data_IF_304666542177
#
_entry.id   IF_304666542177
#
_cell.length_a   1.000
_cell.length_b   1.000
_cell.length_c   1.000
_cell.angle_alpha   90.00
_cell.angle_beta   90.00
_cell.angle_gamma   90.00
#
_symmetry.space_group_name_H-M   'P 1'
#
loop_
_entity.id
_entity.type
_entity.pdbx_description
1 polymer ?
#
# COMPACT_ATOMS: atom_id res chain seq x y z
N UNK A 1 -48.83 -54.27 55.97
CA UNK A 1 -48.76 -54.30 54.48
C UNK A 1 -48.98 -53.14 54.35
N UNK A 2 -48.67 -51.34 54.61
CA UNK A 2 -49.06 -50.10 53.74
C UNK A 2 -47.87 -50.12 52.96
N UNK A 3 -47.69 -49.52 51.92
CA UNK A 3 -46.96 -49.35 50.59
C UNK A 3 -47.40 -47.70 50.65
N UNK A 4 -46.37 -47.16 51.48
CA UNK A 4 -46.77 -45.15 51.07
C UNK A 4 -45.99 -45.25 49.78
N UNK A 5 -47.04 -44.51 48.79
CA UNK A 5 -46.57 -44.21 47.11
C UNK A 5 -46.05 -42.77 48.12
N UNK A 6 -44.71 -42.17 47.86
CA UNK A 6 -44.15 -41.27 47.50
C UNK A 6 -43.60 -40.64 46.15
N UNK A 7 -44.65 -39.26 45.77
CA UNK A 7 -44.74 -38.88 45.03
C UNK A 7 -43.75 -38.30 44.49
N UNK A 8 -42.67 -38.57 43.50
CA UNK A 8 -41.44 -37.69 43.19
C UNK A 8 -41.82 -36.37 41.96
N UNK A 9 -42.02 -35.27 42.70
CA UNK A 9 -41.77 -34.04 41.44
C UNK A 9 -40.55 -34.21 40.71
N UNK A 10 -41.13 -34.54 39.43
CA UNK A 10 -40.30 -34.34 38.25
C UNK A 10 -40.03 -32.87 38.11
N UNK A 11 -38.99 -32.54 38.05
CA UNK A 11 -38.26 -31.05 38.03
C UNK A 11 -38.24 -30.86 36.92
N UNK A 12 -38.61 -30.86 35.34
CA UNK A 12 -38.02 -30.20 34.34
C UNK A 12 -37.40 -29.30 34.71
N UNK A 13 -36.17 -29.02 34.26
CA UNK A 13 -35.22 -28.45 34.03
C UNK A 13 -34.94 -28.17 32.58
N UNK A 14 -36.02 -26.62 32.14
CA UNK A 14 -35.55 -26.16 30.77
C UNK A 14 -34.33 -25.43 30.44
N UNK A 15 -33.55 -26.36 30.14
CA UNK A 15 -32.13 -25.34 29.99
C UNK A 15 -32.33 -24.65 28.25
N UNK A 16 -33.21 -23.40 28.55
CA UNK A 16 -32.99 -22.36 27.74
C UNK A 16 -31.25 -21.84 27.71
N UNK A 17 -31.37 -22.71 26.34
CA UNK A 17 -29.82 -22.34 25.33
C UNK A 17 -30.26 -21.04 24.75
N UNK A 18 -29.89 -19.98 25.48
CA UNK A 18 -29.38 -18.97 25.10
C UNK A 18 -28.55 -19.03 23.51
N UNK A 19 -28.73 -19.08 22.40
CA UNK A 19 -27.61 -18.49 21.35
C UNK A 19 -27.65 -17.06 21.10
N UNK A 20 -26.64 -17.06 21.68
CA UNK A 20 -26.46 -15.84 21.47
C UNK A 20 -26.06 -16.17 20.04
N UNK A 21 -26.54 -15.19 18.95
CA UNK A 21 -26.17 -15.17 17.59
C UNK A 21 -25.56 -13.66 17.68
N UNK A 22 -23.92 -14.04 18.45
CA UNK A 22 -22.89 -12.85 17.90
C UNK A 22 -23.13 -13.23 16.80
N UNK A 23 -23.69 -11.74 16.44
CA UNK A 23 -23.45 -11.59 14.65
C UNK A 23 -21.84 -10.74 14.77
N UNK A 24 -21.22 -12.07 14.23
CA UNK A 24 -19.33 -11.47 14.28
C UNK A 24 -19.62 -10.04 13.26
N UNK A 25 -19.81 -8.37 13.56
CA UNK A 25 -19.17 -7.71 12.65
C UNK A 25 -18.28 -8.25 11.61
N UNK A 26 -18.09 -8.40 10.53
CA UNK A 26 -17.32 -8.25 10.33
C UNK A 26 -16.37 -7.44 10.00
N UNK A 27 -15.14 -6.85 10.98
CA UNK A 27 -14.68 -5.79 10.71
C UNK A 27 -14.51 -5.66 9.59
N UNK A 28 -14.44 -4.34 8.72
CA UNK A 28 -14.11 -3.83 7.40
C UNK A 28 -13.17 -3.93 7.59
N UNK A 29 -12.47 -4.38 6.47
CA UNK A 29 -11.04 -4.51 6.24
C UNK A 29 -10.68 -3.32 6.43
N UNK A 30 -9.50 -2.88 7.08
CA UNK A 30 -9.09 -1.92 6.80
C UNK A 30 -8.59 -1.10 5.52
N UNK A 31 -9.29 0.19 5.21
CA UNK A 31 -8.95 1.12 4.24
C UNK A 31 -6.87 0.95 3.65
N UNK A 32 -6.85 0.44 2.32
CA UNK A 32 -5.53 0.68 1.78
C UNK A 32 -5.04 1.82 1.85
N UNK A 33 -5.47 3.00 1.67
CA UNK A 33 -5.13 4.59 2.29
C UNK A 33 -5.52 4.78 3.33
N UNK A 34 -4.51 5.49 4.55
CA UNK A 34 -5.19 5.25 5.77
C UNK A 34 -5.05 7.51 5.51
N UNK A 35 -6.13 7.85 6.24
CA UNK A 35 -6.37 9.35 6.02
C UNK A 35 -6.06 10.08 7.48
N UNK A 36 -6.06 9.17 8.30
CA UNK A 36 -5.24 9.71 9.58
C UNK A 36 -3.63 9.37 9.97
N UNK A 37 -3.18 10.13 9.73
CA UNK A 37 -2.03 10.33 9.08
C UNK A 37 -1.11 10.21 10.62
N UNK A 38 -1.73 10.45 11.63
CA UNK A 38 -1.48 10.48 13.09
C UNK A 38 -0.65 11.53 13.35
N UNK A 39 0.82 11.58 14.25
CA UNK A 39 1.90 12.48 14.74
C UNK A 39 2.82 12.68 13.69
N UNK A 40 3.48 14.20 13.32
CA UNK A 40 4.48 14.13 12.68
C UNK A 40 5.42 13.54 13.46
N UNK A 41 6.31 13.00 12.61
CA UNK A 41 8.03 12.55 13.30
C UNK A 41 8.87 13.97 13.22
N UNK A 42 8.67 14.23 14.27
CA UNK A 42 9.32 15.88 14.34
C UNK A 42 10.98 15.21 14.44
N UNK A 43 11.27 14.47 14.27
CA UNK A 43 13.14 14.63 14.60
C UNK A 43 13.34 14.32 12.69
N UNK A 44 13.28 13.61 12.39
CA UNK A 44 12.93 13.71 10.54
C UNK A 44 12.45 14.83 9.89
N UNK A 45 11.71 15.49 10.50
CA UNK A 45 11.64 17.35 10.33
C UNK A 45 12.27 18.13 9.83
N UNK A 46 12.53 18.83 8.66
CA UNK A 46 13.88 19.70 7.76
C UNK A 46 15.22 18.96 8.12
N UNK A 47 15.15 17.64 7.42
CA UNK A 47 16.59 16.58 7.73
C UNK A 47 16.44 16.04 6.23
N UNK A 48 17.89 15.81 6.13
CA UNK A 48 18.08 14.58 4.83
C UNK A 48 19.00 13.69 5.87
N UNK A 49 18.63 12.12 5.23
CA UNK A 49 19.79 10.90 5.65
C UNK A 49 18.90 10.40 6.92
N UNK A 50 18.32 11.40 7.51
CA UNK A 50 17.86 10.78 8.74
C UNK A 50 17.03 9.53 9.22
N UNK A 51 17.18 9.08 10.01
CA UNK A 51 16.19 8.36 10.93
C UNK A 51 15.76 8.11 12.06
N UNK A 52 14.37 7.97 12.69
CA UNK A 52 13.67 7.89 14.19
C UNK A 52 13.28 6.24 14.32
N UNK A 53 13.15 6.11 15.58
CA UNK A 53 12.43 4.68 15.99
C UNK A 53 11.14 5.22 16.73
N UNK A 54 10.39 4.42 16.00
CA UNK A 54 8.65 4.28 17.02
C UNK A 54 8.74 2.55 17.55
N UNK A 55 8.17 3.02 18.62
CA UNK A 55 7.62 1.85 19.54
C UNK A 55 6.25 1.53 18.73
N UNK A 56 5.93 0.21 18.57
CA UNK A 56 4.59 -0.51 17.91
C UNK A 56 3.59 -0.94 19.14
N UNK A 57 2.70 -0.90 19.09
CA UNK A 57 1.72 -1.16 20.61
C UNK A 57 1.46 -2.74 20.36
N UNK A 58 2.05 -3.24 19.12
CA UNK A 58 1.56 -4.75 18.65
C UNK A 58 3.36 -5.45 18.69
N UNK A 59 2.80 -6.83 18.61
CA UNK A 59 4.42 -7.48 18.13
C UNK A 59 3.75 -7.52 16.33
N UNK A 60 4.68 -7.42 15.77
CA UNK A 60 4.53 -7.37 14.33
C UNK A 60 5.70 -8.77 13.86
N UNK A 61 4.97 -9.74 13.03
CA UNK A 61 5.60 -10.98 12.74
C UNK A 61 6.10 -11.02 11.46
N UNK A 62 7.96 -11.06 11.42
CA UNK A 62 8.33 -10.82 10.30
C UNK A 62 9.74 -11.49 10.07
N UNK A 63 9.87 -12.06 8.70
CA UNK A 63 11.30 -13.32 8.59
C UNK A 63 11.61 -13.92 9.87
N UNK A 64 10.09 -15.00 10.48
CA UNK A 64 10.04 -15.50 11.28
C UNK A 64 10.55 -14.95 12.92
N UNK A 65 11.08 -14.04 13.37
CA UNK A 65 10.89 -13.07 14.03
C UNK A 65 9.60 -12.27 14.43
N UNK A 66 9.68 -11.25 15.67
CA UNK A 66 8.61 -10.32 16.12
C UNK A 66 9.52 -9.23 16.56
N UNK A 67 8.64 -7.95 15.94
CA UNK A 67 9.09 -7.06 16.23
C UNK A 67 8.26 -5.88 16.58
N UNK A 68 8.80 -4.46 17.58
CA UNK A 68 7.90 -4.14 18.73
C UNK A 68 8.56 -2.60 18.08
N UNK A 69 9.60 -2.04 17.64
CA UNK A 69 10.07 -1.24 17.30
C UNK A 69 10.80 -0.80 15.82
N UNK A 70 10.50 -0.39 15.19
CA UNK A 70 10.59 0.20 13.53
C UNK A 70 11.42 1.68 13.55
N UNK A 71 12.59 1.37 12.78
CA UNK A 71 13.25 2.79 12.44
C UNK A 71 12.81 3.15 11.18
N UNK A 72 12.12 4.44 11.28
CA UNK A 72 11.84 5.26 9.87
C UNK A 72 12.63 5.90 9.38
N UNK A 73 12.98 6.02 7.94
CA UNK A 73 14.03 7.08 7.50
C UNK A 73 13.58 8.22 6.67
N UNK A 74 14.31 9.17 6.65
CA UNK A 74 13.79 10.40 5.88
C UNK A 74 14.16 9.87 3.84
N UNK A 75 14.60 8.83 3.78
CA UNK A 75 14.74 8.33 2.28
C UNK A 75 14.10 7.40 2.17
N UNK A 76 12.27 7.12 2.50
CA UNK A 76 11.15 6.10 2.31
C UNK A 76 11.44 4.94 2.27
N UNK A 77 12.19 4.37 3.59
CA UNK A 77 12.26 2.87 4.12
C UNK A 77 12.01 2.71 5.47
N UNK A 78 11.94 1.79 5.65
CA UNK A 78 11.70 0.98 7.38
C UNK A 78 12.68 -0.06 7.75
N UNK A 79 13.22 0.43 8.88
CA UNK A 79 14.33 -1.28 8.98
C UNK A 79 13.43 -1.50 10.61
N UNK A 80 13.11 -2.99 10.47
CA UNK A 80 12.68 -3.72 11.88
C UNK A 80 13.55 -3.50 12.71
N UNK A 81 13.01 -3.65 14.09
CA UNK A 81 14.31 -3.17 15.22
C UNK A 81 14.36 -1.63 15.51
N UNK A 82 15.40 -2.26 16.67
CA UNK A 82 16.48 -0.86 17.27
C UNK A 82 17.62 -0.42 16.84
N UNK A 83 17.30 -0.28 15.38
CA UNK A 83 18.75 0.50 14.54
C UNK A 83 18.02 1.97 13.75
N UNK A 84 18.76 2.95 14.19
CA UNK A 84 18.03 4.19 13.36
C UNK A 84 19.42 4.30 12.51
N UNK A 85 20.32 3.07 12.02
CA UNK A 85 21.05 3.16 10.74
C UNK A 85 20.58 3.92 10.03
N UNK A 86 21.46 5.00 9.31
CA UNK A 86 21.31 5.91 8.21
C UNK A 86 20.37 4.59 6.87
N UNK A 87 19.78 4.65 6.31
CA UNK A 87 19.36 4.33 5.24
C UNK A 87 20.10 5.06 3.79
N UNK A 88 21.77 4.51 3.59
CA UNK A 88 22.30 4.98 2.63
C UNK A 88 21.19 4.73 1.16
N UNK A 89 21.15 6.04 0.93
CA UNK A 89 20.84 6.60 -0.93
C UNK A 89 21.94 5.69 -1.31
N UNK A 90 21.73 5.00 -2.37
CA UNK A 90 22.55 3.63 -3.21
C UNK A 90 22.56 4.34 -4.75
N UNK A 91 23.99 5.10 -4.11
CA UNK A 91 25.31 5.75 -5.10
C UNK A 91 24.61 4.89 -6.45
N UNK A 92 24.39 5.85 -7.88
CA UNK A 92 24.76 5.19 -9.01
C UNK A 92 25.73 4.26 -9.28
N UNK A 93 26.82 4.55 -8.66
CA UNK A 93 28.11 3.71 -8.85
C UNK A 93 28.42 2.21 -8.43
N UNK A 94 27.68 2.07 -7.32
CA UNK A 94 27.30 0.69 -6.56
C UNK A 94 26.06 -0.36 -6.90
N UNK A 95 25.34 0.40 -7.35
CA UNK A 95 24.41 -0.82 -8.32
C UNK A 95 25.32 -1.30 -9.61
N UNK A 96 25.79 -1.19 -9.98
CA UNK A 96 26.64 -1.86 -10.86
C UNK A 96 27.36 -3.36 -10.28
N UNK A 97 27.60 -3.46 -9.06
CA UNK A 97 28.67 -4.40 -8.21
C UNK A 97 27.96 -5.40 -7.19
N UNK A 98 26.59 -5.63 -7.30
CA UNK A 98 25.59 -6.08 -6.43
C UNK A 98 26.02 -6.19 -5.08
N UNK A 99 26.83 -4.98 -4.78
CA UNK A 99 26.66 -4.69 -3.57
C UNK A 99 25.65 -3.35 -2.30
N UNK A 100 24.83 -3.03 -3.67
CA UNK A 100 23.46 -2.41 -3.17
C UNK A 100 22.61 -3.38 -2.27
N UNK A 101 22.81 -4.79 -1.75
CA UNK A 101 21.98 -5.40 -0.63
C UNK A 101 22.30 -5.25 0.59
N UNK A 102 23.51 -4.99 0.57
CA UNK A 102 24.42 -4.75 1.78
C UNK A 102 23.74 -3.23 2.30
N UNK A 103 23.28 -2.58 1.54
CA UNK A 103 23.03 -0.72 2.03
C UNK A 103 22.09 -0.77 3.15
N UNK A 104 20.76 -1.82 2.53
CA UNK A 104 20.21 -1.04 3.27
C UNK A 104 19.59 -1.47 4.50
N UNK A 105 20.50 -2.20 5.00
CA UNK A 105 20.51 -2.38 6.77
C UNK A 105 22.06 -3.06 7.05
N UNK A 106 23.30 -2.03 7.39
CA UNK A 106 24.60 -2.42 7.87
C UNK A 106 24.40 -3.43 8.92
N UNK A 107 23.58 -3.52 10.22
CA UNK A 107 23.28 -4.16 10.74
C UNK A 107 22.53 -5.51 10.45
N UNK A 108 22.11 -5.99 9.58
CA UNK A 108 21.67 -7.17 8.65
C UNK A 108 20.18 -7.48 9.37
N UNK A 109 19.68 -5.91 9.50
CA UNK A 109 17.89 -5.91 10.57
C UNK A 109 17.11 -6.48 9.16
N UNK A 110 15.89 -7.02 9.46
CA UNK A 110 14.71 -6.91 8.13
C UNK A 110 14.33 -5.38 7.95
N UNK A 111 14.26 -5.22 6.45
CA UNK A 111 13.95 -3.58 5.88
C UNK A 111 12.24 -3.90 4.87
N UNK A 112 11.53 -3.05 5.20
CA UNK A 112 10.29 -2.82 4.06
C UNK A 112 10.59 -1.18 3.50
N UNK A 113 10.79 -1.34 2.26
CA UNK A 113 10.88 -0.24 1.30
C UNK A 113 9.72 0.15 0.26
N UNK A 114 8.52 1.02 1.17
CA UNK A 114 7.72 1.10 0.10
C UNK A 114 8.22 2.56 -1.07
N UNK A 115 9.00 3.08 -0.71
CA UNK A 115 10.14 4.14 -1.82
C UNK A 115 10.98 4.67 -1.68
N UNK A 116 12.14 3.90 -1.78
CA UNK A 116 13.87 4.49 -1.41
C UNK A 116 14.16 5.16 -2.26
N UNK A 117 14.35 6.20 -2.14
CA UNK A 117 15.52 7.06 -3.30
C UNK A 117 16.16 8.04 -2.23
N UNK A 118 16.92 9.52 -2.72
CA UNK A 118 17.57 10.21 -2.43
C UNK A 118 16.53 11.25 -1.96
N UNK A 119 15.78 11.22 -0.68
CA UNK A 119 14.59 11.90 -0.30
C UNK A 119 15.11 13.36 0.96
N UNK A 120 14.78 14.49 0.57
CA UNK A 120 15.20 15.57 1.20
C UNK A 120 13.70 16.19 1.56
N UNK A 121 13.99 16.37 2.85
CA UNK A 121 12.24 16.78 3.99
C UNK A 121 12.84 18.42 4.88
N UNK A 122 13.84 19.17 3.98
CA UNK A 122 14.71 20.33 4.27
C UNK A 122 13.60 21.08 4.00
N UNK A 123 12.91 21.40 2.93
CA UNK A 123 12.34 22.14 2.33
C UNK A 123 10.38 21.43 2.19
N UNK A 124 10.45 20.71 2.08
CA UNK A 124 9.09 20.33 1.87
C UNK A 124 8.97 18.68 2.47
N UNK A 125 7.80 18.38 2.72
CA UNK A 125 7.34 16.90 2.71
C UNK A 125 7.50 16.73 4.37
N UNK A 126 6.79 15.78 4.69
CA UNK A 126 6.70 15.60 6.36
C UNK A 126 6.71 14.14 6.52
N UNK A 127 7.32 13.76 7.46
CA UNK A 127 6.70 12.20 7.85
C UNK A 127 5.85 11.93 8.78
N UNK A 128 4.62 11.23 8.78
CA UNK A 128 3.98 10.94 10.18
C UNK A 128 3.85 9.49 10.10
N UNK A 129 3.72 9.19 11.52
CA UNK A 129 2.99 8.05 12.13
C UNK A 129 1.96 7.42 13.02
N UNK A 130 1.33 6.79 12.87
CA UNK A 130 -0.16 6.63 13.36
C UNK A 130 -0.20 5.03 13.89
N UNK A 131 -0.58 4.52 15.46
CA UNK A 131 -0.66 3.40 15.77
C UNK A 131 -1.98 3.18 16.23
N UNK A 132 -2.73 2.05 15.71
CA UNK A 132 -3.96 1.98 15.55
C UNK A 132 -3.95 0.27 17.07
N UNK A 133 -3.24 0.00 17.39
CA UNK A 133 -3.16 -1.01 18.48
C UNK A 133 -3.16 -2.58 17.35
N UNK A 134 -3.57 -2.79 16.24
CA UNK A 134 -3.22 -4.21 15.74
C UNK A 134 -2.98 -3.92 14.56
N UNK A 135 -2.69 -2.14 13.79
CA UNK A 135 -2.09 -1.71 12.93
C UNK A 135 -1.04 -0.87 13.12
N UNK A 136 -0.03 -0.45 12.12
CA UNK A 136 1.00 1.36 12.16
C UNK A 136 0.57 1.69 10.85
N UNK A 137 0.89 2.67 10.51
CA UNK A 137 0.62 3.11 9.23
C UNK A 137 1.52 4.91 9.51
N UNK A 138 2.67 4.12 8.35
CA UNK A 138 3.86 5.37 8.07
C UNK A 138 3.37 5.94 6.58
N UNK A 139 3.55 7.48 7.09
CA UNK A 139 3.03 8.13 5.15
C UNK A 139 4.29 8.78 5.26
N UNK A 140 4.70 9.07 4.35
CA UNK A 140 5.87 10.17 3.89
C UNK A 140 4.70 11.00 2.46
N UNK A 141 4.46 12.43 2.69
CA UNK A 141 3.66 13.41 2.53
C UNK A 141 4.13 14.34 1.69
N UNK A 142 4.20 13.98 0.81
CA UNK A 142 5.22 15.45 -0.13
C UNK A 142 6.74 15.70 0.02
N UNK A 143 7.07 14.58 0.49
CA UNK A 143 8.85 14.41 0.09
C UNK A 143 9.22 14.56 -1.25
N UNK A 144 10.04 15.64 -1.10
CA UNK A 144 10.67 16.02 -2.26
C UNK A 144 12.12 15.19 -2.52
N UNK A 145 12.99 15.16 -4.09
CA UNK A 145 14.06 15.22 -4.21
C UNK A 145 15.12 16.34 -3.20
N UNK A 146 16.53 15.54 -3.81
CA UNK A 146 17.40 16.62 -2.84
C UNK A 146 17.53 17.81 -3.94
N UNK A 147 17.44 17.09 -5.09
CA UNK A 147 17.70 18.37 -6.51
C UNK A 147 16.29 19.35 -6.44
N UNK A 148 15.32 18.61 -6.76
CA UNK A 148 14.58 19.58 -6.92
C UNK A 148 13.28 19.55 -5.49
N UNK A 149 13.92 19.91 -4.49
CA UNK A 149 12.13 19.56 -3.37
C UNK A 149 10.77 20.10 -3.91
N UNK A 150 10.75 21.14 -4.65
CA UNK A 150 9.45 21.97 -4.46
C UNK A 150 8.85 21.85 -6.03
N UNK A 151 9.37 21.01 -6.67
CA UNK A 151 8.91 20.68 -8.17
C UNK A 151 8.48 19.12 -8.45
N UNK A 152 9.47 18.46 -8.12
CA UNK A 152 9.40 16.77 -7.67
C UNK A 152 9.08 16.24 -6.38
N UNK A 153 7.72 15.63 -6.06
CA UNK A 153 7.16 15.39 -4.47
C UNK A 153 6.83 13.93 -4.58
N UNK A 154 6.75 13.38 -3.45
CA UNK A 154 5.73 11.75 -3.62
C UNK A 154 4.94 11.87 -2.41
N UNK A 155 3.87 11.53 -2.34
CA UNK A 155 2.65 10.92 -1.30
C UNK A 155 2.49 9.18 -1.16
N UNK A 156 3.11 9.08 -0.42
CA UNK A 156 3.09 6.80 -0.47
C UNK A 156 3.37 6.71 1.26
N UNK A 157 2.64 5.78 1.35
CA UNK A 157 2.36 5.10 2.86
C UNK A 157 2.92 3.61 2.74
N UNK A 158 2.96 3.06 3.85
CA UNK A 158 3.37 1.80 4.78
C UNK A 158 2.56 1.50 5.68
N UNK A 159 1.52 -0.12 5.41
CA UNK A 159 1.09 -0.31 6.36
C UNK A 159 1.84 -1.88 6.94
N UNK A 160 2.00 -1.66 8.60
CA UNK A 160 1.68 -2.90 8.68
C UNK A 160 0.95 -3.04 10.08
N UNK A 161 0.58 -4.67 9.85
CA UNK A 161 -0.71 -5.63 10.77
C UNK A 161 -0.03 -6.22 11.70
N UNK A 162 -0.94 -6.46 12.78
CA UNK A 162 0.08 -7.62 13.68
C UNK A 162 -0.45 -9.28 13.43
N UNK A 163 -0.52 -9.26 12.43
CA UNK A 163 -0.88 -10.65 11.86
C UNK A 163 0.24 -11.02 10.80
N UNK A 164 0.89 -9.95 10.74
CA UNK A 164 2.51 -10.38 9.70
C UNK A 164 2.05 -9.89 8.26
N UNK A 165 0.99 -9.13 8.03
CA UNK A 165 0.71 -8.61 6.41
C UNK A 165 1.34 -7.09 6.67
N UNK A 166 1.68 -6.37 5.18
CA UNK A 166 2.09 -5.51 4.90
C UNK A 166 1.58 -4.95 3.93
N UNK A 167 1.34 -3.36 3.31
CA UNK A 167 1.04 -3.02 2.40
C UNK A 167 2.23 -1.99 1.76
N UNK A 168 2.16 -1.68 0.74
CA UNK A 168 2.71 -0.29 -0.11
C UNK A 168 1.61 0.60 -0.49
N UNK A 169 1.49 1.63 -0.26
CA UNK A 169 0.19 2.50 -1.25
C UNK A 169 0.67 3.59 -1.80
N UNK A 170 0.44 4.07 -2.67
CA UNK A 170 0.93 5.58 -3.47
C UNK A 170 -0.29 6.29 -4.08
N UNK A 171 -0.28 7.76 -3.89
CA UNK A 171 -1.41 8.93 -3.80
C UNK A 171 -1.14 9.82 -4.75
N UNK A 172 0.06 10.51 -4.81
CA UNK A 172 0.68 11.30 -5.30
C UNK A 172 2.01 11.62 -6.06
N UNK A 173 2.32 11.65 -7.27
CA UNK A 173 3.06 11.76 -7.62
C UNK A 173 3.75 13.18 -8.40
N UNK A 174 3.77 14.29 -8.32
CA UNK A 174 4.25 15.34 -9.40
C UNK A 174 5.59 15.36 -9.57
N UNK A 175 5.63 15.90 -10.37
CA UNK A 175 7.61 16.38 -11.06
C UNK A 175 7.49 14.87 -12.13
N UNK A 176 8.98 14.99 -12.22
CA UNK A 176 9.52 13.54 -13.20
C UNK A 176 10.65 13.61 -12.11
N UNK A 177 10.03 12.71 -11.24
CA UNK A 177 10.61 11.97 -9.92
C UNK A 177 12.03 11.43 -10.43
N UNK A 178 11.79 10.41 -11.24
CA UNK A 178 13.12 9.74 -12.01
C UNK A 178 14.29 10.92 -12.39
N UNK A 179 13.86 11.55 -13.37
CA UNK A 179 14.88 12.76 -13.88
C UNK A 179 15.44 13.85 -12.52
N UNK A 180 14.72 14.00 -11.89
CA UNK A 180 15.01 14.77 -10.29
C UNK A 180 15.52 14.32 -9.51
N UNK A 181 15.69 12.88 -9.40
CA UNK A 181 16.19 12.12 -8.15
C UNK A 181 18.02 11.83 -8.69
N UNK A 182 19.24 12.20 -8.44
CA UNK A 182 20.45 12.05 -8.53
C UNK A 182 20.12 10.41 -8.22
N UNK A 183 19.89 9.44 -7.61
CA UNK A 183 19.83 8.28 -7.61
C UNK A 183 18.88 7.52 -7.91
N UNK A 184 18.93 5.96 -7.79
CA UNK A 184 17.47 5.15 -8.50
C UNK A 184 16.63 5.05 -7.02
N UNK A 185 15.61 4.72 -7.58
CA UNK A 185 14.58 3.96 -6.75
C UNK A 185 14.64 2.72 -6.51
N UNK A 186 14.02 2.32 -5.24
CA UNK A 186 13.84 0.86 -4.68
C UNK A 186 12.88 0.63 -3.86
N UNK A 187 12.03 -0.38 -4.53
CA UNK A 187 10.90 -1.01 -4.08
C UNK A 187 10.84 -2.51 -3.30
N UNK A 188 10.39 -2.76 -2.23
CA UNK A 188 10.34 -3.95 -2.25
C UNK A 188 10.34 -4.04 -0.43
N UNK A 189 11.47 -5.58 -0.17
CA UNK A 189 11.58 -5.81 1.36
C UNK A 189 12.81 -6.57 1.57
N UNK A 190 13.63 -6.91 2.14
CA UNK A 190 14.48 -8.08 2.80
C UNK A 190 14.25 -8.38 4.35
N UNK A 191 14.13 -9.52 4.20
CA UNK A 191 14.32 -10.62 5.94
C UNK A 191 15.89 -10.52 6.33
N UNK A 192 16.70 -9.41 6.00
CA UNK A 192 17.60 -8.94 6.91
C UNK A 192 18.89 -9.92 6.50
N UNK A 193 19.08 -10.94 5.34
CA UNK A 193 20.04 -11.89 5.24
C UNK A 193 20.57 -11.05 4.06
N UNK A 194 22.06 -10.78 4.50
CA UNK A 194 23.20 -10.57 3.42
C UNK A 194 23.33 -10.63 2.04
N UNK A 195 22.19 -12.11 2.03
CA UNK A 195 21.95 -12.47 0.62
C UNK A 195 21.50 -11.73 -0.57
N UNK A 196 22.25 -11.54 -1.85
CA UNK A 196 21.86 -10.32 -2.85
C UNK A 196 20.93 -11.28 -3.14
N UNK A 197 19.26 -10.71 -3.34
CA UNK A 197 18.38 -11.15 -4.11
C UNK A 197 18.73 -11.99 -5.63
N UNK A 198 18.13 -12.93 -6.09
CA UNK A 198 18.43 -13.38 -7.61
C UNK A 198 18.27 -12.79 -8.79
N UNK A 199 18.35 -11.24 -8.54
CA UNK A 199 17.61 -10.11 -9.27
C UNK A 199 16.53 -9.36 -8.69
N UNK A 200 16.25 -8.60 -9.64
CA UNK A 200 15.24 -7.36 -9.40
C UNK A 200 14.05 -8.44 -9.73
N UNK A 201 12.30 -8.19 -8.86
CA UNK A 201 11.62 -8.74 -9.39
C UNK A 201 10.84 -7.54 -10.00
N UNK A 202 9.53 -7.80 -10.76
CA UNK A 202 8.80 -6.97 -11.35
C UNK A 202 7.33 -6.89 -10.64
N UNK A 203 7.12 -6.43 -9.82
CA UNK A 203 5.82 -6.55 -8.64
C UNK A 203 4.72 -6.03 -9.69
N UNK A 204 4.76 -5.24 -11.29
CA UNK A 204 3.44 -5.43 -12.10
C UNK A 204 2.82 -7.01 -12.01
N UNK A 205 4.00 -7.66 -12.09
CA UNK A 205 3.63 -9.68 -12.70
C UNK A 205 3.27 -10.25 -11.39
N UNK A 206 2.92 -9.58 -10.23
CA UNK A 206 1.96 -9.98 -9.47
C UNK A 206 0.51 -10.54 -9.85
N UNK A 207 0.35 -11.92 -9.50
CA UNK A 207 0.81 -12.45 -8.10
C UNK A 207 2.27 -13.61 -8.01
N UNK A 208 2.90 -13.08 -6.72
CA UNK A 208 3.99 -14.25 -7.13
C UNK A 208 4.17 -14.68 -5.30
N UNK A 209 4.86 -15.44 -5.09
CA UNK A 209 4.96 -16.11 -3.54
C UNK A 209 6.30 -16.59 -3.25
N UNK A 210 6.72 -16.61 -1.85
CA UNK A 210 8.42 -17.76 -1.38
C UNK A 210 9.40 -17.27 -1.50
N UNK A 211 9.17 -15.83 -1.31
CA UNK A 211 10.48 -14.88 -1.33
C UNK A 211 10.46 -14.15 -0.22
N UNK A 212 11.61 -13.94 0.62
CA UNK A 212 11.92 -13.72 1.61
C UNK A 212 13.04 -12.14 1.53
N UNK A 213 13.29 -12.16 0.41
CA UNK A 213 13.80 -10.51 -0.41
C UNK A 213 13.46 -10.27 -1.20
N UNK A 214 12.52 -9.43 -2.23
CA UNK A 214 12.41 -8.96 -3.28
C UNK A 214 12.46 -7.56 -3.23
N UNK A 215 13.40 -6.92 -4.19
CA UNK A 215 13.66 -5.52 -4.71
C UNK A 215 13.39 -5.43 -6.18
N UNK A 216 12.29 -4.67 -6.87
CA UNK A 216 12.59 -3.76 -7.72
C UNK A 216 12.96 -2.30 -7.76
N UNK A 217 14.12 -2.25 -8.79
CA UNK A 217 15.00 -1.61 -9.03
C UNK A 217 14.87 -0.34 -10.19
N UNK A 218 14.59 0.87 -10.18
CA UNK A 218 14.86 1.33 -11.32
C UNK A 218 16.38 2.83 -10.79
N UNK A 219 16.95 2.50 -12.29
CA UNK A 219 18.42 3.78 -12.33
C UNK A 219 18.13 4.85 -12.90
N UNK A 220 18.33 5.86 -12.52
CA UNK A 220 18.44 7.15 -13.65
C UNK A 220 19.80 6.94 -14.75
N UNK A 221 19.45 7.62 -15.87
CA UNK A 221 20.31 6.82 -16.84
C UNK A 221 21.50 7.80 -17.21
N UNK A 222 21.05 9.01 -16.85
CA UNK A 222 22.32 9.97 -17.04
C UNK A 222 23.80 10.30 -16.78
N UNK A 223 24.18 8.75 -17.12
CA UNK A 223 25.69 8.95 -17.28
C UNK A 223 26.20 9.25 -18.72
N UNK A 224 26.21 10.07 -19.24
CA UNK A 224 26.55 10.15 -20.80
C UNK A 224 28.28 9.48 -21.27
N UNK A 225 28.80 9.22 -20.08
CA UNK A 225 30.03 8.73 -19.64
C UNK A 225 30.08 7.12 -19.45
N UNK A 226 28.77 6.56 -19.12
CA UNK A 226 29.36 4.86 -19.17
C UNK A 226 29.18 4.30 -19.91
N UNK A 227 30.15 3.09 -20.06
CA UNK A 227 30.37 2.15 -20.86
C UNK A 227 28.76 1.54 -21.13
N UNK A 228 28.11 1.93 -22.29
CA UNK A 228 26.65 1.26 -22.35
C UNK A 228 26.99 -0.71 -22.54
N UNK A 229 28.19 -1.41 -22.55
CA UNK A 229 28.52 -2.36 -21.60
C UNK A 229 28.70 -2.99 -20.47
N UNK A 230 28.68 -1.89 -19.77
CA UNK A 230 28.61 -1.65 -18.03
C UNK A 230 27.15 -1.48 -17.68
N UNK A 231 26.53 -1.03 -18.51
CA UNK A 231 25.06 -0.92 -17.60
C UNK A 231 24.21 -2.35 -17.55
N UNK A 232 24.68 -2.24 -16.29
CA UNK A 232 23.37 -3.75 -15.93
C UNK A 232 22.38 -3.15 -14.64
N UNK A 233 22.38 -1.69 -14.82
CA UNK A 233 21.39 -1.07 -14.59
C UNK A 233 20.13 -1.95 -15.75
N UNK A 234 19.65 -2.63 -15.17
CA UNK A 234 18.60 -3.27 -16.16
C UNK A 234 18.00 -2.07 -16.39
N UNK A 235 18.21 -1.46 -17.71
CA UNK A 235 17.26 -0.69 -18.22
C UNK A 235 15.53 -0.72 -18.31
N UNK A 236 15.13 -0.03 -17.61
CA UNK A 236 13.80 -0.38 -17.16
C UNK A 236 12.53 0.90 -18.14
N UNK A 237 12.93 0.47 -19.32
CA UNK A 237 12.23 1.34 -20.13
C UNK A 237 12.88 2.57 -21.04
N UNK A 238 14.27 1.89 -22.07
CA UNK A 238 13.82 2.43 -23.54
C UNK A 238 12.31 1.98 -24.20
N UNK A 239 11.88 1.14 -23.74
CA UNK A 239 10.47 0.05 -24.15
C UNK A 239 9.42 0.27 -23.15
N UNK A 240 9.79 -0.71 -21.94
CA UNK A 240 8.71 -0.57 -20.94
C UNK A 240 8.64 -0.06 -19.31
N UNK A 241 8.60 0.89 -18.97
CA UNK A 241 8.32 1.58 -17.66
C UNK A 241 7.24 0.34 -16.70
N UNK A 242 6.95 -0.08 -17.20
CA UNK A 242 5.71 -0.93 -16.66
C UNK A 242 5.99 -1.11 -14.73
N UNK A 243 6.64 -1.11 -14.49
CA UNK A 243 6.71 -1.54 -13.04
C UNK A 243 6.43 -0.13 -11.77
N UNK A 244 6.73 1.04 -12.56
CA UNK A 244 6.72 2.38 -11.90
C UNK A 244 5.10 3.07 -12.88
N UNK A 245 4.76 2.20 -13.61
CA UNK A 245 3.07 1.99 -14.01
C UNK A 245 2.30 1.33 -13.12
N UNK A 246 2.72 1.11 -12.22
CA UNK A 246 1.82 0.30 -10.95
C UNK A 246 1.94 1.63 -9.92
N UNK A 247 3.17 1.94 -9.44
CA UNK A 247 3.17 3.29 -8.70
C UNK A 247 2.29 4.71 -9.31
N UNK A 248 2.10 4.89 -10.41
CA UNK A 248 1.92 6.23 -11.48
C UNK A 248 0.28 5.69 -11.30
N UNK A 249 -0.37 4.76 -11.35
CA UNK A 249 -1.34 4.13 -11.39
C UNK A 249 -2.35 4.28 -10.07
N UNK A 250 -2.31 4.98 -9.24
CA UNK A 250 -2.55 4.97 -7.27
C UNK A 250 -2.48 3.55 -6.97
N UNK A 251 -1.63 2.31 -7.47
CA UNK A 251 -1.58 1.40 -7.27
C UNK A 251 -1.14 0.80 -5.67
N UNK A 252 -1.72 -0.09 -5.44
CA UNK A 252 -1.11 -0.73 -3.67
C UNK A 252 -0.64 -2.36 -4.10
N UNK A 253 0.44 -2.30 -3.25
CA UNK A 253 1.10 -3.79 -3.39
C UNK A 253 0.77 -4.23 -1.62
N UNK A 254 0.34 -5.45 -1.43
CA UNK A 254 -0.01 -5.99 -0.91
C UNK A 254 0.91 -7.31 -0.34
N UNK A 255 1.38 -7.64 0.70
CA UNK A 255 2.64 -8.77 0.95
C UNK A 255 1.65 -9.76 2.18
N UNK A 256 1.04 -10.79 2.00
CA UNK A 256 0.92 -11.46 2.95
C UNK A 256 1.46 -12.61 3.48
N UNK A 257 2.24 -13.28 4.67
CA UNK A 257 2.64 -14.40 4.73
C UNK A 257 2.05 -15.60 4.29
N UNK A 258 3.11 -16.12 3.61
CA UNK A 258 2.62 -17.38 3.37
C UNK A 258 2.73 -18.73 3.73
N UNK A 259 3.11 -18.99 4.98
CA UNK A 259 3.51 -19.72 5.93
C UNK A 259 4.91 -20.78 5.62
N UNK A 260 5.57 -20.27 4.55
CA UNK A 260 6.79 -20.47 4.35
C UNK A 260 7.95 -19.85 4.83
N UNK A 261 7.75 -19.02 5.19
CA UNK A 261 8.62 -17.21 5.88
C UNK A 261 8.57 -16.74 4.42
N UNK A 262 8.31 -17.42 3.52
CA UNK A 262 8.19 -15.69 2.45
C UNK A 262 6.63 -14.90 2.36
N UNK A 263 6.38 -14.31 0.89
CA UNK A 263 5.18 -13.60 1.06
C UNK A 263 4.54 -14.05 0.09
N UNK A 264 3.14 -14.00 -0.30
CA UNK A 264 2.37 -13.51 -1.47
C UNK A 264 2.10 -12.33 -1.90
N UNK A 265 2.59 -11.86 -2.83
CA UNK A 265 2.81 -10.57 -3.18
C UNK A 265 1.08 -10.40 -4.21
N UNK A 266 0.60 -9.42 -3.91
CA UNK A 266 -0.43 -8.70 -5.00
C UNK A 266 -0.71 -7.50 -5.40
N UNK A 267 -0.89 -7.14 -6.22
CA UNK A 267 -1.40 -5.51 -6.93
C UNK A 267 -2.85 -5.47 -6.80
N UNK A 268 -3.38 -4.48 -5.82
CA UNK A 268 -4.73 -4.35 -6.16
C UNK A 268 -5.00 -2.96 -6.87
N UNK A 269 -4.30 -2.70 -8.27
CA UNK A 269 -4.75 -1.64 -8.48
C UNK A 269 -6.39 -1.89 -9.45
N UNK A 270 -6.93 -2.59 -9.54
CA UNK A 270 -8.65 -3.09 -9.87
C UNK A 270 -9.31 -2.15 -8.63
N UNK A 271 -9.37 -2.83 -7.35
CA UNK A 271 -10.20 -3.06 -6.33
C UNK A 271 -10.68 -1.80 -6.04
N UNK A 272 -9.68 -0.75 -6.22
CA UNK A 272 -10.46 0.48 -5.50
C UNK A 272 -11.06 1.31 -6.63
N UNK A 273 -11.88 0.68 -7.82
CA UNK A 273 -12.82 1.31 -8.45
C UNK A 273 -14.02 1.15 -7.74
N UNK A 274 -14.89 2.10 -7.31
CA UNK A 274 -15.94 1.67 -6.20
C UNK A 274 -17.68 0.69 -7.13
N UNK A 275 -17.82 -0.06 -6.64
CA UNK A 275 -18.64 -1.31 -6.36
C UNK A 275 -19.52 -0.72 -7.67
N UNK A 276 -19.81 -1.12 -8.77
CA UNK A 276 -20.27 -0.70 -9.82
C UNK A 276 -22.02 -0.22 -9.28
N UNK A 277 -22.59 0.89 -9.49
CA UNK A 277 -23.79 1.04 -8.95
C UNK A 277 -25.04 0.06 -9.20
N UNK A 278 -25.42 -0.80 -7.79
CA UNK A 278 -26.49 -1.30 -8.54
C UNK A 278 -27.06 -1.06 -9.42
N UNK A 279 -27.37 -2.27 -10.08
CA UNK A 279 -28.19 -1.96 -11.57
C UNK A 279 -29.69 -1.24 -11.14
N UNK A 280 -30.18 -0.09 -12.02
CA UNK A 280 -31.39 0.56 -11.47
C UNK A 280 -32.47 -0.84 -11.25
N UNK A 281 -33.38 -0.20 -10.18
CA UNK A 281 -34.68 -1.22 -10.24
C UNK A 281 -35.44 -1.36 -11.47
N UNK A 282 -35.71 -2.82 -11.76
CA UNK A 282 -35.97 -3.40 -13.23
C UNK A 282 -37.45 -2.07 -13.41
N UNK A 283 -37.49 -1.42 -14.29
CA UNK A 283 -38.81 -0.81 -14.81
C UNK A 283 -39.93 -1.80 -14.28
N UNK A 284 -41.09 -1.01 -13.90
CA UNK A 284 -42.25 -1.54 -13.49
C UNK A 284 -42.77 -2.04 -15.05
N UNK A 285 -42.53 -3.59 -14.93
CA UNK A 285 -43.72 -4.11 -16.26
C UNK A 285 -44.80 -2.92 -16.35
N UNK A 286 -45.27 -3.05 -18.07
CA UNK A 286 -46.38 -2.40 -18.04
C UNK A 286 -47.13 -2.92 -17.68
N UNK A 287 -47.99 -2.75 -17.02
CA UNK A 287 -49.35 -3.48 -16.75
C UNK A 287 -50.29 -3.34 -17.59
N UNK A 288 -50.49 -4.42 -18.53
CA UNK A 288 -51.24 -3.95 -20.29
C UNK A 288 -52.38 -3.67 -19.69
N UNK A 289 -53.02 -2.36 -19.86
CA UNK A 289 -54.31 -1.36 -19.81
C UNK A 289 -55.31 -2.68 -20.18
N UNK A 290 -55.72 -3.35 -19.22
CA UNK A 290 -56.97 -3.84 -19.25
C UNK A 290 -57.62 -3.25 -19.72
N UNK A 291 -58.36 -3.79 -21.20
CA UNK A 291 -59.77 -3.11 -21.28
C UNK A 291 -60.32 -2.03 -21.48
N UNK A 292 -59.42 -1.14 -21.72
CA UNK A 292 -60.62 0.32 -21.91
C UNK A 292 -60.68 0.87 -22.50
N UNK A 293 -62.14 0.80 -23.83
CA UNK A 293 -62.31 1.21 -24.65
C UNK A 293 -62.89 2.36 -24.83
N UNK A 294 -62.27 3.01 -25.64
CA UNK A 294 -62.78 4.53 -25.85
C UNK A 294 -62.63 5.97 -25.11
N UNK A 295 -61.47 6.85 -26.05
CA UNK A 295 -61.37 7.82 -25.39
C UNK A 295 -60.77 9.01 -26.40
N UNK A 296 -60.72 9.65 -27.13
CA UNK A 296 -59.75 10.17 -27.97
C UNK A 296 -59.64 11.28 -27.07
N UNK A 297 -58.48 11.37 -26.67
CA UNK A 297 -57.95 12.50 -25.79
C UNK A 297 -56.60 13.24 -25.94
N UNK A 298 -56.28 13.96 -26.80
CA UNK A 298 -54.91 14.79 -26.73
C UNK A 298 -54.45 14.93 -24.92
N UNK A 299 -52.90 15.06 -24.64
CA UNK A 299 -51.84 16.02 -24.17
C UNK A 299 -50.95 14.84 -23.42
N UNK A 300 -49.47 15.41 -23.40
CA UNK A 300 -48.78 16.32 -23.65
C UNK A 300 -47.19 15.97 -23.38
N UNK A 301 -46.46 16.62 -23.73
CA UNK A 301 -45.54 16.89 -23.98
C UNK A 301 -44.63 16.65 -22.53
N UNK A 302 -43.79 15.98 -21.87
CA UNK A 302 -42.91 16.24 -20.62
C UNK A 302 -41.38 15.77 -20.86
N UNK A 303 -40.33 16.87 -21.00
CA UNK A 303 -39.31 16.62 -20.84
C UNK A 303 -38.16 17.49 -19.89
N UNK A 304 -36.82 16.44 -19.47
CA UNK A 304 -36.03 17.25 -18.32
C UNK A 304 -36.55 16.13 -17.18
N UNK A 305 -35.11 15.95 -16.89
CA UNK A 305 -33.81 16.19 -16.41
C UNK A 305 -33.45 14.54 -15.49
N UNK A 306 -31.86 14.05 -15.37
CA UNK A 306 -30.75 14.94 -16.08
C UNK A 306 -29.97 13.57 -15.28
N UNK A 307 -28.88 13.51 -16.38
CA UNK A 307 -27.74 12.71 -15.94
C UNK A 307 -26.29 13.43 -16.07
N UNK A 308 -25.93 14.20 -15.14
CA UNK A 308 -24.17 14.64 -15.17
C UNK A 308 -23.55 13.90 -14.25
N UNK A 309 -22.39 14.11 -14.39
CA UNK A 309 -20.87 13.58 -13.74
C UNK A 309 -20.25 12.40 -14.12
N UNK A 310 -19.16 12.19 -14.72
CA UNK A 310 -17.93 13.47 -15.01
C UNK A 310 -16.98 12.14 -15.54
N UNK A 311 -16.85 12.51 -17.19
CA UNK A 311 -15.72 12.48 -17.80
C UNK A 311 -14.24 13.00 -17.16
N UNK A 312 -13.23 12.93 -16.72
CA UNK A 312 -11.93 13.51 -16.62
C UNK A 312 -11.42 14.15 -18.12
N UNK A 313 -11.54 15.11 -18.48
CA UNK A 313 -10.63 15.58 -19.87
C UNK A 313 -9.39 15.84 -19.17
N UNK A 314 -8.84 15.30 -19.26
CA UNK A 314 -7.00 15.33 -19.38
C UNK A 314 -6.49 16.34 -20.43
N UNK A 315 -6.75 17.13 -20.08
CA UNK A 315 -5.94 19.04 -20.55
C UNK A 315 -4.78 18.81 -21.23
N UNK A 316 -4.71 18.27 -22.47
CA UNK A 316 -3.04 18.15 -23.14
C UNK A 316 -2.64 19.31 -23.13
N UNK A 317 -1.82 20.01 -22.62
CA UNK A 317 -1.25 21.45 -23.01
C UNK A 317 -0.49 21.59 -24.26
N UNK A 318 -0.57 22.51 -24.97
CA UNK A 318 0.05 22.33 -26.14
C UNK A 318 2.04 22.47 -26.12
N UNK A 319 3.06 21.93 -26.74
CA UNK A 319 3.95 21.95 -26.74
C UNK A 319 4.07 23.43 -27.52
N UNK A 320 4.78 24.61 -26.87
CA UNK A 320 5.69 25.40 -27.75
C UNK A 320 7.19 25.42 -27.54
#
# INVERSE_FOLDING_TARGET
MKTDKSWVPFVCIAFAVLASLATSASDAEPAVWETDYGAMMSNLTGTDDAADNVVLSFEFPFAAQTYTVASVNANGGVVLGNDPGEFHTVPWHLWHRNSFVLGFSASGNPSLVPFNTDLDLTNTGQIYFNDFGDRAVFTWDGVGSNRSPDLSFATFQLQIFADGKFSFAYQDFNGDLIADLDEGIVVGFSDGSAVPPAGSVNFSDAPFSGLTTSYEIWCYDEDPGADPADSNCYEPGRDNNSGFDVMLADGTLEFTPDGTGGFLVTNQAEANEPPPPPPPPPLPTPTDPEGGSGGTGIWMLFLIAAAAIRARLKIQTPVD
#
